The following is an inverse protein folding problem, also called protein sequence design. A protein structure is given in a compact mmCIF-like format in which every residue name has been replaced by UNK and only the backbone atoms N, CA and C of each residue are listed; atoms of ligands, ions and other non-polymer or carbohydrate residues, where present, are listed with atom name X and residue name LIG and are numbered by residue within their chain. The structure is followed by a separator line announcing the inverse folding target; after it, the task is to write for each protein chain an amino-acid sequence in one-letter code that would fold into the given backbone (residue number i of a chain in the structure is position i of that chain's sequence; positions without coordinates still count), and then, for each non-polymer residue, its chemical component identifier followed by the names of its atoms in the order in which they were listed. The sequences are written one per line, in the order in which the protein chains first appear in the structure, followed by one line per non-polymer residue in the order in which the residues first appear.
data_IF_405841584957
#
_entry.id   IF_405841584957
#
_cell.length_a   1.000
_cell.length_b   1.000
_cell.length_c   1.000
_cell.angle_alpha   90.00
_cell.angle_beta   90.00
_cell.angle_gamma   90.00
#
_symmetry.space_group_name_H-M   'P 1'
#
loop_
_entity.id
_entity.type
_entity.pdbx_description
1 polymer ?
#
# COMPACT_ATOMS: atom_id res chain seq x y z
N UNK A 1 23.36 7.25 3.56
CA UNK A 1 22.36 6.20 4.08
C UNK A 1 21.39 6.93 4.64
N UNK A 2 21.15 7.80 5.40
CA UNK A 2 19.87 8.34 6.28
C UNK A 2 18.52 9.13 5.60
N UNK A 3 19.54 10.43 4.74
CA UNK A 3 18.42 10.74 3.30
C UNK A 3 17.63 9.37 2.60
N UNK A 4 18.88 8.58 2.44
CA UNK A 4 18.15 7.51 1.29
C UNK A 4 17.07 6.50 1.75
N UNK A 5 17.36 6.33 3.25
CA UNK A 5 16.30 5.75 4.40
C UNK A 5 14.95 6.52 4.31
N UNK A 6 15.29 7.67 4.81
CA UNK A 6 13.82 9.14 4.39
C UNK A 6 13.23 9.08 3.92
N UNK A 7 14.03 8.82 2.42
CA UNK A 7 13.29 8.67 1.20
C UNK A 7 12.16 7.65 0.95
N UNK A 8 13.35 6.37 1.18
CA UNK A 8 12.31 5.03 1.04
C UNK A 8 11.34 5.04 1.84
N UNK A 9 11.36 5.62 3.12
CA UNK A 9 10.36 5.34 4.25
C UNK A 9 9.05 6.31 3.40
N UNK A 10 9.19 7.41 2.99
CA UNK A 10 8.28 8.36 2.73
C UNK A 10 7.61 7.96 1.44
N UNK A 11 8.46 7.10 0.32
CA UNK A 11 7.49 6.32 -0.65
C UNK A 11 6.61 5.19 -0.27
N UNK A 12 7.16 4.60 0.76
CA UNK A 12 6.16 3.46 1.44
C UNK A 12 5.12 4.24 1.89
N UNK A 13 5.37 5.29 2.48
CA UNK A 13 4.04 5.96 3.29
C UNK A 13 3.21 6.54 2.66
N UNK A 14 3.46 6.91 1.24
CA UNK A 14 2.85 7.78 0.36
C UNK A 14 1.98 6.76 -0.55
N UNK A 15 2.89 5.23 -0.50
CA UNK A 15 1.46 3.95 -1.27
C UNK A 15 1.17 3.56 -0.39
N UNK A 16 1.06 3.49 0.91
CA UNK A 16 0.09 3.25 1.91
C UNK A 16 -1.07 4.19 1.74
N UNK A 17 -0.56 4.93 1.86
CA UNK A 17 -1.81 6.15 1.95
C UNK A 17 -2.71 6.42 0.42
N UNK A 18 -2.40 6.48 -0.66
CA UNK A 18 -2.86 5.99 -1.75
C UNK A 18 -3.68 4.82 -1.72
N UNK A 19 -3.23 3.60 -1.15
CA UNK A 19 -4.43 2.19 -0.94
C UNK A 19 -5.02 2.33 -0.01
N UNK A 20 -4.92 3.07 1.08
CA UNK A 20 -5.88 3.19 2.09
C UNK A 20 -7.31 3.90 1.13
N UNK A 21 -6.94 5.19 0.57
CA UNK A 21 -7.81 6.62 0.43
C UNK A 21 -8.49 5.33 -0.83
N UNK A 22 -8.11 4.54 -2.15
CA UNK A 22 -8.77 3.83 -3.07
C UNK A 22 -9.38 2.76 -2.26
N UNK A 23 -9.21 1.93 -0.67
CA UNK A 23 -9.95 1.65 -0.41
C UNK A 23 -11.38 2.16 0.13
N UNK A 24 -10.94 3.33 0.44
CA UNK A 24 -12.14 4.25 1.56
C UNK A 24 -13.08 4.59 0.26
N UNK A 25 -12.46 4.73 -0.92
CA UNK A 25 -13.28 5.10 -2.06
C UNK A 25 -14.52 3.70 -2.75
N UNK A 26 -13.40 2.79 -2.82
CA UNK A 26 -14.28 1.71 -3.20
C UNK A 26 -15.38 1.25 -2.00
N UNK A 27 -15.36 1.31 -0.62
CA UNK A 27 -16.03 1.31 0.06
C UNK A 27 -17.59 2.32 -0.32
N UNK A 28 -17.10 3.56 -0.27
CA UNK A 28 -17.59 4.60 -0.57
C UNK A 28 -19.26 4.64 -1.71
N UNK A 29 -18.46 4.16 -3.16
CA UNK A 29 -18.89 4.15 -4.35
C UNK A 29 -19.79 2.42 -3.91
N UNK A 30 -19.22 1.65 -3.23
CA UNK A 30 -20.25 0.28 -3.25
C UNK A 30 -21.26 1.15 -2.18
N UNK A 31 -21.37 1.66 -1.23
CA UNK A 31 -22.40 2.33 0.02
C UNK A 31 -23.53 3.32 -1.18
N UNK A 32 -22.70 3.92 -1.81
CA UNK A 32 -23.52 4.97 -2.26
C UNK A 32 -24.17 4.18 -3.99
N UNK A 33 -24.10 2.68 -4.27
CA UNK A 33 -24.90 1.69 -4.75
C UNK A 33 -24.09 2.16 -6.85
N UNK A 34 -22.80 2.42 -6.37
CA UNK A 34 -22.10 3.12 -7.95
C UNK A 34 -21.55 2.06 -8.08
N UNK A 35 -21.33 0.73 -7.49
CA UNK A 35 -20.57 -0.51 -8.16
C UNK A 35 -21.45 -1.78 -7.48
N UNK A 36 -21.50 -2.88 -8.17
CA UNK A 36 -22.15 -3.97 -7.06
C UNK A 36 -21.00 -4.93 -6.24
N UNK A 37 -21.97 -5.83 -5.26
CA UNK A 37 -21.16 -6.63 -5.10
C UNK A 37 -19.51 -7.05 -5.03
N UNK A 38 -20.07 -7.94 -6.49
CA UNK A 38 -19.03 -8.67 -6.95
C UNK A 38 -17.39 -7.84 -7.37
N UNK A 39 -17.90 -6.72 -7.83
CA UNK A 39 -16.69 -5.56 -8.31
C UNK A 39 -16.33 -4.91 -7.11
N UNK A 40 -17.40 -4.61 -5.96
CA UNK A 40 -16.46 -4.08 -4.20
C UNK A 40 -15.70 -5.42 -3.80
N UNK A 41 -15.74 -6.62 -3.72
CA UNK A 41 -15.49 -7.89 -3.02
C UNK A 41 -13.99 -8.32 -4.10
N UNK A 42 -14.02 -7.49 -5.34
CA UNK A 42 -12.90 -8.13 -6.23
C UNK A 42 -11.86 -6.82 -6.38
N UNK A 43 -12.48 -5.69 -5.83
CA UNK A 43 -11.87 -4.42 -5.73
C UNK A 43 -11.00 -4.37 -4.55
N UNK A 44 -11.83 -4.94 -3.33
CA UNK A 44 -11.69 -4.79 -1.89
C UNK A 44 -10.27 -5.98 -1.65
N UNK A 45 -10.21 -7.23 -1.90
CA UNK A 45 -9.40 -8.32 -2.04
C UNK A 45 -8.16 -7.95 -3.05
N UNK A 46 -8.27 -7.33 -4.05
CA UNK A 46 -6.92 -6.58 -4.53
C UNK A 46 -6.29 -5.45 -3.82
N UNK A 47 -6.72 -4.80 -2.98
CA UNK A 47 -6.42 -3.32 -2.35
C UNK A 47 -5.54 -4.40 -1.26
N UNK A 48 -6.11 -5.03 -0.65
CA UNK A 48 -5.72 -5.78 0.57
C UNK A 48 -4.59 -6.46 0.21
N UNK A 49 -4.77 -7.70 -0.68
CA UNK A 49 -3.06 -8.31 -1.12
C UNK A 49 -2.34 -6.80 -0.99
N UNK A 50 -2.82 -6.03 -2.18
CA UNK A 50 -1.74 -4.50 -2.10
C UNK A 50 -0.87 -4.41 -1.40
N UNK A 51 -1.96 -4.09 0.14
CA UNK A 51 -1.36 -3.39 1.18
C UNK A 51 -0.40 -4.52 2.19
N UNK A 52 -0.94 -5.80 1.69
CA UNK A 52 -0.04 -7.02 2.77
C UNK A 52 1.29 -6.66 1.73
N UNK A 53 1.43 -6.85 0.49
CA UNK A 53 2.49 -6.75 -0.67
C UNK A 53 3.43 -5.63 0.46
N UNK A 54 3.05 -4.35 0.25
CA UNK A 54 3.80 -3.00 0.52
C UNK A 54 3.69 -3.03 2.05
N UNK A 55 3.50 -3.53 2.63
CA UNK A 55 3.65 -3.82 4.27
C UNK A 55 4.96 -5.05 4.69
N UNK A 56 5.14 -5.76 3.79
CA UNK A 56 5.92 -6.99 3.61
C UNK A 56 7.15 -6.36 3.33
N UNK A 57 7.31 -5.43 2.34
CA UNK A 57 8.35 -4.81 1.47
C UNK A 57 8.71 -3.53 2.41
N UNK A 58 7.72 -2.98 2.97
CA UNK A 58 8.54 -2.04 4.22
C UNK A 58 9.04 -2.85 5.12
N UNK A 59 8.34 -4.05 6.22
CA UNK A 59 9.05 -4.94 7.17
C UNK A 59 10.39 -5.02 6.44
N UNK A 60 10.81 -5.68 5.57
CA UNK A 60 12.19 -6.07 4.17
C UNK A 60 12.58 -4.68 4.45
N UNK A 61 12.58 -3.61 4.07
CA UNK A 61 13.06 -2.10 4.42
C UNK A 61 13.91 -1.68 5.24
N UNK A 62 12.92 -2.26 6.37
CA UNK A 62 13.36 -1.60 7.79
C UNK A 62 14.42 -2.68 8.31
N UNK A 63 14.20 -4.13 8.39
CA UNK A 63 14.57 -4.86 9.26
C UNK A 63 15.84 -5.67 8.44
N UNK A 64 16.19 -5.46 6.77
CA UNK A 64 16.96 -5.92 6.40
C UNK A 64 18.42 -4.69 5.90
N UNK A 65 19.18 -5.47 6.12
CA UNK A 65 21.16 -4.15 6.09
C UNK A 65 20.76 -4.38 4.79
N UNK A 66 19.78 -4.18 3.53
CA UNK A 66 20.15 -3.32 2.44
C UNK A 66 20.85 -1.96 2.07
N UNK A 67 20.71 -1.62 3.03
CA UNK A 67 21.64 0.13 2.96
C UNK A 67 23.53 -0.25 1.98
N UNK A 68 23.37 -1.99 2.24
CA UNK A 68 24.45 -2.37 1.39
C UNK A 68 24.42 -2.77 -0.24
N UNK A 69 23.23 -2.90 -1.14
CA UNK A 69 23.31 -3.21 -1.95
C UNK A 69 22.94 -1.89 -3.17
N UNK A 70 23.22 -0.56 -2.20
CA UNK A 70 22.64 0.73 -3.12
C UNK A 70 23.94 1.20 -2.71
N UNK A 71 25.01 0.88 -2.66
CA UNK A 71 26.75 1.73 -2.89
C UNK A 71 27.84 0.80 -4.11
#
# INVERSE_FOLDING_TARGET
MKIFEFIGLSIYLLLIAILIVRQVNVSRNFRNNKIDEETHQKLTKRNTILLVIVGILLILFLYTPFKILIF
#
